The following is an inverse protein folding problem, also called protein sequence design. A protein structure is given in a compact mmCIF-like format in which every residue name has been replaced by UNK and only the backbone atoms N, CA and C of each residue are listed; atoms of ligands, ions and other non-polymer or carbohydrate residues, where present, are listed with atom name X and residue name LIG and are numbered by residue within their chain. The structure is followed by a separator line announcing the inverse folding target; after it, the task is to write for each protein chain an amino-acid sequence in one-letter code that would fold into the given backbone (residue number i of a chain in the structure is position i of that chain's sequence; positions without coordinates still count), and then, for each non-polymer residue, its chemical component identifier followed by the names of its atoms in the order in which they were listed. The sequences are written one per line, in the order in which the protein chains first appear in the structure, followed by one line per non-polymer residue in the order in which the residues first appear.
data_IF_346805380743
#
_entry.id   IF_346805380743
#
_cell.length_a   1.000
_cell.length_b   1.000
_cell.length_c   1.000
_cell.angle_alpha   90.00
_cell.angle_beta   90.00
_cell.angle_gamma   90.00
#
_symmetry.space_group_name_H-M   'P 1'
#
loop_
_entity.id
_entity.type
_entity.pdbx_description
1 polymer ?
#
# COMPACT_ATOMS: atom_id res chain seq x y z
N UNK A 1 -24.63 -14.34 -14.91
CA UNK A 1 -22.66 -14.51 -14.55
C UNK A 1 -23.00 -15.26 -13.33
N UNK A 2 -22.57 -16.04 -13.02
CA UNK A 2 -22.38 -17.12 -11.89
C UNK A 2 -21.05 -16.20 -10.79
N UNK A 3 -21.44 -15.57 -9.49
CA UNK A 3 -20.66 -15.40 -8.54
C UNK A 3 -20.11 -16.59 -7.99
N UNK A 4 -19.10 -17.06 -8.54
CA UNK A 4 -18.84 -18.31 -7.87
C UNK A 4 -17.73 -17.50 -6.19
N UNK A 5 -18.25 -17.83 -5.20
CA UNK A 5 -18.11 -17.41 -4.08
C UNK A 5 -16.96 -17.02 -3.44
N UNK A 6 -15.66 -17.98 -4.06
CA UNK A 6 -13.99 -18.34 -3.64
C UNK A 6 -13.70 -16.62 -4.45
N UNK A 7 -13.75 -16.68 -5.43
CA UNK A 7 -12.77 -16.00 -6.50
C UNK A 7 -13.07 -14.68 -6.12
N UNK A 8 -12.03 -13.58 -6.48
CA UNK A 8 -12.08 -12.27 -6.39
C UNK A 8 -12.50 -11.49 -7.54
N UNK A 9 -13.52 -10.66 -7.11
CA UNK A 9 -14.07 -9.64 -8.48
C UNK A 9 -12.73 -8.74 -9.12
N UNK A 10 -11.85 -9.07 -10.61
CA UNK A 10 -10.98 -8.72 -10.76
C UNK A 10 -11.40 -7.22 -11.39
N UNK A 11 -12.77 -6.79 -12.01
CA UNK A 11 -13.34 -5.48 -12.40
C UNK A 11 -13.41 -4.40 -11.32
N UNK A 12 -13.76 -5.21 -10.12
CA UNK A 12 -13.14 -4.10 -8.76
C UNK A 12 -12.06 -4.04 -8.68
N UNK A 13 -11.36 -5.01 -8.06
CA UNK A 13 -10.00 -4.43 -8.35
C UNK A 13 -9.47 -4.08 -8.59
N UNK A 14 -9.52 -4.00 -10.11
CA UNK A 14 -8.81 -2.73 -11.37
C UNK A 14 -9.94 -1.40 -11.08
N UNK A 15 -10.58 -1.53 -10.43
CA UNK A 15 -11.41 -0.12 -10.06
C UNK A 15 -11.01 0.63 -9.29
N UNK A 16 -10.64 -0.20 -8.08
CA UNK A 16 -10.07 -0.14 -6.80
C UNK A 16 -8.66 0.66 -7.14
N UNK A 17 -7.68 -0.35 -7.83
CA UNK A 17 -6.30 0.50 -8.02
C UNK A 17 -6.27 1.20 -8.77
N UNK A 18 -7.33 1.60 -9.85
CA UNK A 18 -6.99 2.97 -10.68
C UNK A 18 -7.83 4.29 -9.46
N UNK A 19 -8.57 3.69 -8.81
CA UNK A 19 -8.68 4.75 -7.61
C UNK A 19 -8.09 5.27 -6.38
N UNK A 20 -7.04 4.17 -6.23
CA UNK A 20 -5.84 4.27 -5.28
C UNK A 20 -5.04 4.84 -5.97
N UNK A 21 -4.58 5.24 -7.24
CA UNK A 21 -3.60 5.39 -8.20
C UNK A 21 -3.87 7.12 -8.03
N UNK A 22 -5.10 7.42 -8.35
CA UNK A 22 -5.34 8.66 -8.71
C UNK A 22 -5.69 9.46 -7.09
N UNK A 23 -5.81 9.16 -6.04
CA UNK A 23 -5.67 9.50 -4.86
C UNK A 23 -4.91 9.76 -4.67
N UNK A 24 -3.60 8.56 -5.16
CA UNK A 24 -2.31 8.90 -4.43
C UNK A 24 -1.25 9.99 -5.06
N UNK A 25 -1.56 10.22 -6.16
CA UNK A 25 -1.70 11.40 -7.53
C UNK A 25 -1.97 12.52 -6.60
N UNK A 26 -3.23 12.69 -6.47
CA UNK A 26 -3.89 13.89 -5.78
C UNK A 26 -2.79 14.24 -4.65
N UNK A 27 -2.81 13.43 -3.49
CA UNK A 27 -1.80 13.99 -2.66
C UNK A 27 -0.39 14.15 -2.69
N UNK A 28 -0.08 13.57 -3.61
CA UNK A 28 0.98 13.77 -4.00
C UNK A 28 1.70 15.28 -4.66
N UNK A 29 0.27 15.86 -6.00
CA UNK A 29 0.40 17.03 -6.53
C UNK A 29 0.10 17.98 -5.09
N UNK A 30 -1.19 17.91 -4.48
CA UNK A 30 -1.81 18.37 -3.18
C UNK A 30 -0.51 19.10 -2.46
N UNK A 31 0.38 18.07 -1.58
CA UNK A 31 0.81 18.16 -1.03
C UNK A 31 2.38 18.47 -1.17
N UNK A 32 2.80 18.49 -1.95
CA UNK A 32 4.11 19.04 -2.94
C UNK A 32 3.53 20.60 -3.12
N UNK A 33 2.53 20.99 -3.84
CA UNK A 33 1.75 22.23 -3.45
C UNK A 33 2.35 23.19 -2.18
N UNK A 34 1.58 22.44 -1.33
CA UNK A 34 1.25 23.36 0.33
C UNK A 34 2.69 23.22 0.47
N UNK A 35 3.78 22.24 0.32
CA UNK A 35 4.82 22.64 0.75
C UNK A 35 5.76 23.02 0.33
N UNK A 36 5.82 23.66 -1.18
CA UNK A 36 6.43 24.15 -2.26
C UNK A 36 7.34 23.67 -2.98
N UNK A 37 7.04 21.99 -3.07
CA UNK A 37 8.36 21.47 -3.92
C UNK A 37 8.10 21.70 -5.22
N UNK A 38 7.63 22.40 -5.87
CA UNK A 38 7.22 22.50 -7.56
C UNK A 38 7.54 24.01 -7.79
N UNK A 39 8.17 24.79 -6.40
CA UNK A 39 8.85 26.60 -6.38
C UNK A 39 10.19 25.93 -6.17
N UNK A 40 10.49 25.25 -5.27
CA UNK A 40 12.01 25.14 -4.51
C UNK A 40 12.05 23.74 -3.69
N UNK A 41 12.58 22.99 -4.69
CA UNK A 41 12.22 21.62 -4.12
C UNK A 41 13.32 21.18 -3.09
N UNK A 42 13.25 20.86 -2.14
CA UNK A 42 14.52 20.46 -0.63
C UNK A 42 13.67 18.65 -0.73
N UNK A 43 14.95 18.10 -0.60
CA UNK A 43 15.15 16.56 -0.52
C UNK A 43 14.34 16.19 0.54
N UNK A 44 13.85 16.98 1.76
CA UNK A 44 13.31 16.79 2.60
C UNK A 44 11.50 16.76 1.97
N UNK A 45 10.84 17.73 1.38
CA UNK A 45 9.78 17.81 1.06
C UNK A 45 9.35 17.07 -0.06
N UNK A 46 10.30 16.68 -0.77
CA UNK A 46 9.50 15.92 -1.84
C UNK A 46 10.16 14.52 -1.49
N UNK A 47 10.55 13.64 -0.15
CA UNK A 47 10.62 12.61 0.29
C UNK A 47 8.93 12.47 1.65
N UNK A 48 8.60 13.59 2.00
CA UNK A 48 7.42 13.82 2.75
C UNK A 48 5.83 13.53 1.80
N UNK A 49 6.12 14.43 0.46
CA UNK A 49 5.51 14.21 -0.55
C UNK A 49 5.50 12.94 -0.73
N UNK A 50 5.86 12.17 -1.34
CA UNK A 50 6.32 10.66 -1.99
C UNK A 50 5.76 10.12 -0.80
N UNK A 51 6.01 10.05 0.67
CA UNK A 51 5.84 9.49 1.80
C UNK A 51 4.30 9.14 1.69
N UNK A 52 3.52 10.91 1.93
CA UNK A 52 2.05 10.81 1.82
C UNK A 52 0.92 9.93 0.63
N UNK A 53 1.65 9.94 -0.50
CA UNK A 53 1.36 10.00 -1.87
C UNK A 53 1.20 8.20 -1.34
N UNK A 54 2.09 7.75 -1.18
CA UNK A 54 2.49 6.26 -0.79
C UNK A 54 1.68 5.23 0.33
N UNK A 55 1.85 6.12 1.45
CA UNK A 55 0.37 5.62 2.12
C UNK A 55 -0.92 5.73 1.87
N UNK A 56 -1.34 7.28 1.05
CA UNK A 56 -2.29 7.42 1.01
C UNK A 56 -3.08 6.08 -0.43
N UNK A 57 -2.06 6.28 -1.56
CA UNK A 57 -2.01 4.67 -2.42
C UNK A 57 -2.43 3.33 -1.69
N UNK A 58 -1.36 2.94 -0.83
CA UNK A 58 -1.73 2.04 0.32
C UNK A 58 -2.66 1.55 1.16
N UNK A 59 -3.12 2.92 1.56
CA UNK A 59 -4.48 2.65 2.45
C UNK A 59 -5.78 2.26 1.82
N UNK A 60 -5.51 2.93 0.28
CA UNK A 60 -7.29 3.00 -0.47
C UNK A 60 -7.01 1.81 -0.93
N UNK A 61 -6.11 1.19 -1.41
CA UNK A 61 -5.96 -0.33 -1.83
C UNK A 61 -6.13 -0.94 -1.15
N UNK A 62 -5.35 -1.07 0.07
CA UNK A 62 -5.17 -2.35 0.97
C UNK A 62 -6.69 -2.43 1.75
N UNK A 63 -7.34 -1.38 2.20
CA UNK A 63 -8.18 -1.07 3.05
C UNK A 63 -9.86 -1.08 2.12
N UNK A 64 -9.68 -0.91 0.82
CA UNK A 64 -10.70 -0.93 -0.39
C UNK A 64 -10.66 -2.62 -0.67
N UNK A 65 -9.70 -3.05 -1.06
CA UNK A 65 -9.48 -4.59 -1.27
C UNK A 65 -10.23 -5.09 0.12
N UNK A 66 -9.67 -5.20 0.93
CA UNK A 66 -10.51 -5.97 2.49
C UNK A 66 -11.99 -5.51 2.90
N UNK A 67 -12.25 -4.47 2.63
CA UNK A 67 -13.79 -3.79 2.82
C UNK A 67 -14.99 -4.51 1.43
N UNK A 68 -14.31 -4.39 0.36
CA UNK A 68 -14.68 -4.66 -0.85
C UNK A 68 -14.45 -6.31 -1.64
N UNK A 69 -13.67 -6.75 -1.12
CA UNK A 69 -12.78 -7.69 -1.94
C UNK A 69 -12.33 -8.97 -0.58
N UNK A 70 -12.44 -8.84 0.17
CA UNK A 70 -12.09 -9.49 1.34
C UNK A 70 -11.20 -11.39 0.69
N UNK A 71 -11.48 -11.86 -0.19
CA UNK A 71 -11.05 -13.30 -0.94
C UNK A 71 -9.66 -12.80 -0.44
N UNK A 72 -9.23 -11.88 -0.98
CA UNK A 72 -7.54 -12.06 -1.00
C UNK A 72 -6.51 -12.05 0.19
N UNK A 73 -6.94 -11.32 1.35
CA UNK A 73 -6.76 -11.79 2.52
C UNK A 73 -6.30 -13.27 2.90
N UNK A 74 -7.45 -14.34 2.57
CA UNK A 74 -7.03 -15.92 2.68
C UNK A 74 -5.69 -16.16 2.28
N UNK A 75 -5.27 -15.76 1.20
CA UNK A 75 -4.43 -15.89 0.44
C UNK A 75 -3.10 -15.65 1.39
N UNK A 76 -2.94 -14.74 2.47
CA UNK A 76 -2.13 -14.31 2.88
C UNK A 76 -1.59 -15.07 4.30
N UNK A 77 -0.67 -16.03 4.24
CA UNK A 77 -0.37 -17.06 5.09
C UNK A 77 0.03 -16.31 6.46
N UNK A 78 1.35 -16.22 6.57
CA UNK A 78 2.69 -15.36 7.30
C UNK A 78 3.20 -14.24 6.73
N UNK A 79 3.75 -13.10 7.47
CA UNK A 79 4.69 -12.58 7.98
C UNK A 79 6.33 -12.70 8.43
N UNK A 80 7.11 -12.83 7.70
CA UNK A 80 8.07 -13.81 8.47
C UNK A 80 9.23 -12.62 8.10
N UNK A 81 9.97 -12.58 9.32
CA UNK A 81 11.07 -11.55 9.74
C UNK A 81 12.46 -12.57 9.25
N UNK A 82 13.11 -12.18 8.01
CA UNK A 82 13.59 -13.28 7.49
C UNK A 82 15.28 -12.22 7.33
N UNK A 83 16.41 -13.34 8.43
CA UNK A 83 17.60 -12.13 7.95
C UNK A 83 18.52 -13.33 7.52
N UNK A 84 18.78 -12.50 6.13
CA UNK A 84 19.43 -12.86 4.55
C UNK A 84 20.80 -12.32 4.68
N UNK A 85 22.15 -12.96 5.32
CA UNK A 85 23.33 -12.43 5.39
C UNK A 85 23.14 -11.10 6.50
N UNK A 86 23.57 -10.05 5.84
CA UNK A 86 23.96 -9.27 6.51
C UNK A 86 21.77 -8.05 6.46
N UNK A 87 21.45 -8.19 5.72
CA UNK A 87 19.96 -7.58 5.29
C UNK A 87 18.82 -8.21 6.34
N UNK A 88 17.96 -7.84 7.15
CA UNK A 88 16.82 -8.03 7.71
C UNK A 88 15.88 -7.90 6.82
N UNK A 89 15.09 -8.85 6.00
CA UNK A 89 13.75 -8.77 5.04
C UNK A 89 12.98 -9.20 5.77
N UNK A 90 11.54 -8.31 5.73
CA UNK A 90 10.75 -8.63 5.34
C UNK A 90 9.69 -9.89 4.41
N UNK A 91 9.37 -11.25 4.56
CA UNK A 91 8.96 -11.96 3.11
C UNK A 91 7.60 -12.29 3.74
N UNK A 92 7.06 -11.90 3.08
CA UNK A 92 5.39 -12.07 3.40
C UNK A 92 5.15 -13.28 2.27
N UNK A 93 4.51 -14.47 3.15
CA UNK A 93 4.66 -16.13 2.54
C UNK A 93 2.99 -15.52 2.45
N UNK A 94 2.35 -16.09 0.87
CA UNK A 94 1.36 -16.02 0.04
C UNK A 94 1.02 -17.60 -0.75
N UNK A 95 -0.33 -17.95 -0.27
CA UNK A 95 -0.53 -19.41 -0.93
C UNK A 95 -1.02 -19.15 -2.31
N UNK A 96 -0.16 -20.11 -2.98
CA UNK A 96 -0.34 -20.27 -4.21
C UNK A 96 -2.23 -20.72 -4.88
N UNK A 97 -2.33 -19.63 -5.36
CA UNK A 97 -4.13 -19.94 -5.65
C UNK A 97 -3.66 -21.12 -7.38
N UNK A 98 -3.17 -21.13 -7.94
CA UNK A 98 -2.59 -22.06 -9.11
C UNK A 98 -3.46 -21.33 -10.03
N UNK A 99 -3.27 -20.07 -10.07
CA UNK A 99 -4.07 -19.27 -11.36
C UNK A 99 -3.24 -18.03 -10.81
N UNK A 100 -2.46 -17.61 -12.39
CA UNK A 100 -1.65 -16.55 -12.33
C UNK A 100 -2.10 -15.35 -11.95
N UNK A 101 -3.22 -14.70 -12.06
CA UNK A 101 -3.63 -13.80 -12.45
C UNK A 101 -3.84 -13.29 -11.05
N UNK A 102 -4.63 -14.40 -9.93
CA UNK A 102 -4.75 -14.35 -8.73
C UNK A 102 -4.08 -14.35 -8.11
N UNK A 103 -2.91 -15.00 -7.98
CA UNK A 103 -1.37 -14.52 -8.11
C UNK A 103 -0.75 -13.38 -7.61
N UNK A 104 -1.10 -12.76 -9.10
CA UNK A 104 -0.57 -11.30 -9.35
C UNK A 104 -1.58 -10.18 -8.26
N UNK A 105 -2.67 -10.30 -8.39
CA UNK A 105 -3.47 -9.86 -7.31
C UNK A 105 -3.26 -10.08 -5.63
N UNK A 106 -2.76 -10.84 -5.78
CA UNK A 106 -2.08 -11.41 -3.94
C UNK A 106 -1.12 -10.31 -3.69
N UNK A 107 0.05 -10.68 -4.62
CA UNK A 107 1.34 -9.76 -4.54
C UNK A 107 0.80 -7.81 -4.62
N UNK A 108 0.25 -7.42 -5.32
CA UNK A 108 -0.49 -6.25 -5.56
C UNK A 108 -1.03 -6.08 -4.19
N UNK A 109 -2.08 -6.99 -3.38
CA UNK A 109 -2.37 -6.52 -2.25
C UNK A 109 -1.52 -6.35 -0.99
N UNK A 110 -0.34 -7.60 -0.79
CA UNK A 110 0.31 -7.21 0.10
C UNK A 110 1.62 -6.27 -0.38
N UNK A 111 1.71 -6.17 -1.36
CA UNK A 111 2.31 -4.94 -1.51
C UNK A 111 1.75 -3.84 -0.90
N UNK A 112 0.84 -3.63 -1.58
CA UNK A 112 -0.13 -2.10 -0.92
C UNK A 112 -0.04 -1.87 0.63
N UNK A 113 -0.39 -3.30 1.49
CA UNK A 113 -0.35 -3.32 2.82
C UNK A 113 1.19 -3.00 3.90
N UNK A 114 1.89 -3.87 2.62
CA UNK A 114 3.43 -3.32 3.66
C UNK A 114 3.87 -1.96 2.91
N UNK A 115 3.37 -1.34 2.15
CA UNK A 115 4.23 0.19 1.85
C UNK A 115 3.02 0.81 2.68
N UNK A 116 2.08 1.03 2.97
CA UNK A 116 0.96 1.79 3.95
C UNK A 116 2.01 1.26 5.15
N UNK A 117 1.94 0.09 5.39
CA UNK A 117 2.65 0.09 6.92
C UNK A 117 3.99 0.86 7.27
N UNK A 118 4.87 0.37 6.21
CA UNK A 118 6.21 1.40 6.14
C UNK A 118 5.73 2.65 5.75
N UNK A 119 5.11 3.02 5.62
CA UNK A 119 5.09 4.59 5.13
C UNK A 119 4.46 5.21 6.17
N UNK A 120 3.12 4.48 6.94
CA UNK A 120 2.91 5.68 8.50
C UNK A 120 3.21 5.58 9.38
N UNK A 121 4.35 4.10 10.20
CA UNK A 121 5.24 4.42 11.08
C UNK A 121 6.16 5.41 11.06
N UNK A 122 6.63 6.02 10.08
CA UNK A 122 7.63 7.40 10.36
C UNK A 122 7.03 8.45 10.41
N UNK A 123 5.81 8.47 10.02
CA UNK A 123 4.65 9.55 10.13
C UNK A 123 4.62 9.95 11.44
N UNK A 124 3.88 8.71 12.09
CA UNK A 124 3.38 8.72 13.64
C UNK A 124 4.56 8.70 14.14
N UNK A 125 5.58 8.12 14.24
CA UNK A 125 7.05 8.19 15.00
C UNK A 125 7.17 9.84 15.20
N UNK A 126 7.27 10.83 14.06
CA UNK A 126 7.35 11.63 13.74
C UNK A 126 6.34 13.23 14.38
N UNK A 127 5.10 12.50 14.36
CA UNK A 127 4.13 13.21 15.14
C UNK A 127 4.05 13.24 16.55
N UNK A 128 4.25 12.17 17.18
CA UNK A 128 4.53 11.85 18.61
C UNK A 128 5.01 12.40 19.06
N UNK A 129 6.77 12.69 18.33
CA UNK A 129 7.37 13.39 19.13
C UNK A 129 7.41 14.91 18.59
N UNK A 130 6.67 15.39 17.79
CA UNK A 130 6.09 16.82 17.74
C UNK A 130 5.27 17.05 19.25
N UNK A 131 4.27 16.37 19.16
CA UNK A 131 3.42 16.62 20.52
C UNK A 131 4.00 16.15 22.09
N UNK A 132 4.74 15.19 21.80
CA UNK A 132 5.48 14.71 23.08
C UNK A 132 6.75 15.04 23.50
N UNK A 133 7.47 15.25 22.25
CA UNK A 133 9.03 15.88 22.81
C UNK A 133 8.97 17.35 23.17
#
# INVERSE_FOLDING_TARGET
MSMDPGKPNFARLRTLQVSAVMAGVSVFVISGLLMGVFRAPGVATVVLALAFASATFGAVFYFGALLLEGSLQKYILSDETVIQGDDVKMVTHTASSGDPVIDKWIGTYAFARNLFGMSIVPILILAALYYFG
#
